data_IF_126723473452
#
_entry.id   IF_126723473452
#
_cell.length_a   1.000
_cell.length_b   1.000
_cell.length_c   1.000
_cell.angle_alpha   90.00
_cell.angle_beta   90.00
_cell.angle_gamma   90.00
#
_symmetry.space_group_name_H-M   'P 1'
#
loop_
_entity.id
_entity.type
_entity.pdbx_description
1 polymer ?
#
# COMPACT_ATOMS: atom_id res chain seq x y z
N UNK A 1 86.09 -19.69 47.30
CA UNK A 1 84.78 -19.59 47.72
C UNK A 1 83.63 -18.80 46.94
N UNK A 2 82.53 -18.68 47.07
CA UNK A 2 81.30 -19.40 45.94
C UNK A 2 81.33 -18.06 45.00
N UNK A 3 80.73 -18.50 44.00
CA UNK A 3 80.24 -17.60 43.06
C UNK A 3 79.08 -16.73 43.37
N UNK A 4 78.29 -15.50 42.46
CA UNK A 4 77.57 -15.49 42.06
C UNK A 4 77.24 -14.35 41.20
N UNK A 5 77.33 -13.70 40.18
CA UNK A 5 76.73 -13.79 38.63
C UNK A 5 75.83 -12.15 38.64
N UNK A 6 76.01 -11.21 37.30
CA UNK A 6 75.30 -10.43 37.24
C UNK A 6 74.01 -10.45 36.87
N UNK A 7 73.05 -9.58 37.42
CA UNK A 7 71.43 -9.63 36.86
C UNK A 7 71.07 -8.52 36.27
N UNK A 8 71.07 -7.72 35.63
CA UNK A 8 71.15 -6.61 34.82
C UNK A 8 69.45 -6.60 34.94
N UNK A 9 69.11 -5.46 35.84
CA UNK A 9 67.85 -5.39 35.46
C UNK A 9 66.60 -4.59 34.43
N UNK A 10 66.32 -5.37 33.36
CA UNK A 10 65.76 -4.59 32.05
C UNK A 10 64.11 -4.35 32.83
N UNK A 11 63.83 -3.07 32.92
CA UNK A 11 62.45 -2.46 33.84
C UNK A 11 61.34 -2.88 31.84
N UNK A 12 61.34 -4.35 32.19
CA UNK A 12 60.25 -4.40 30.59
C UNK A 12 58.69 -3.54 31.29
N UNK A 13 58.49 -2.75 31.08
CA UNK A 13 57.06 -2.37 30.88
C UNK A 13 56.16 -3.23 29.73
N UNK A 14 55.19 -4.15 30.86
CA UNK A 14 54.28 -4.58 30.75
C UNK A 14 52.83 -3.97 30.38
N UNK A 15 52.66 -2.98 29.71
CA UNK A 15 51.43 -2.47 29.46
C UNK A 15 50.70 -3.36 29.00
N UNK A 16 49.72 -3.72 30.17
CA UNK A 16 48.95 -4.94 29.93
C UNK A 16 47.37 -4.14 29.48
N UNK A 17 47.55 -4.13 27.74
CA UNK A 17 46.44 -3.47 26.72
C UNK A 17 44.88 -4.44 27.98
N UNK A 18 44.07 -3.58 28.47
CA UNK A 18 43.13 -3.66 28.93
C UNK A 18 42.12 -3.96 27.26
N UNK A 19 42.29 -4.96 27.17
CA UNK A 19 41.13 -4.85 25.64
C UNK A 19 39.99 -5.42 26.74
N UNK A 20 39.90 -4.37 26.53
CA UNK A 20 37.87 -4.27 26.85
C UNK A 20 36.90 -4.62 25.69
N UNK A 21 36.83 -5.73 25.39
CA UNK A 21 36.10 -6.48 24.88
C UNK A 21 35.11 -5.99 26.10
N UNK A 22 34.05 -4.92 24.95
CA UNK A 22 32.91 -4.92 25.53
C UNK A 22 31.90 -6.17 25.27
N UNK A 23 31.50 -7.09 25.87
CA UNK A 23 30.68 -7.86 25.85
C UNK A 23 29.21 -7.34 25.55
N UNK A 24 29.07 -7.23 24.92
CA UNK A 24 28.11 -6.76 24.54
C UNK A 24 26.94 -8.07 25.31
N UNK A 25 26.21 -7.33 26.10
CA UNK A 25 25.84 -7.89 26.99
C UNK A 25 24.35 -8.57 26.30
N UNK A 26 24.11 -9.55 25.89
CA UNK A 26 22.82 -10.29 25.26
C UNK A 26 22.28 -10.75 26.47
N UNK A 27 21.89 -10.11 27.46
CA UNK A 27 20.98 -10.15 28.32
C UNK A 27 19.37 -9.36 28.21
N UNK A 28 18.43 -9.53 27.35
CA UNK A 28 17.06 -9.34 27.57
C UNK A 28 16.58 -8.28 26.58
N UNK A 29 16.13 -9.00 25.20
CA UNK A 29 14.84 -8.54 24.54
C UNK A 29 13.37 -8.96 25.19
N UNK A 30 12.64 -7.59 26.13
CA UNK A 30 11.99 -7.98 27.07
C UNK A 30 10.55 -6.66 27.20
N UNK A 31 10.53 -6.07 26.23
CA UNK A 31 9.94 -5.20 26.09
C UNK A 31 8.52 -5.24 24.61
N UNK A 32 7.45 -5.38 24.33
CA UNK A 32 6.53 -5.41 23.51
C UNK A 32 6.21 -4.15 22.89
N UNK A 33 6.25 -3.17 23.58
CA UNK A 33 5.79 -1.82 22.88
C UNK A 33 6.94 -0.84 23.02
N UNK A 34 6.81 -0.07 22.10
CA UNK A 34 7.81 1.50 21.47
C UNK A 34 7.41 2.66 23.00
N UNK A 35 8.73 2.90 22.88
CA UNK A 35 8.94 4.26 23.65
C UNK A 35 7.34 5.26 23.07
N UNK A 36 7.44 5.47 21.94
CA UNK A 36 6.49 6.31 21.30
C UNK A 36 5.68 5.27 19.88
N UNK A 37 4.78 4.95 19.96
CA UNK A 37 3.28 4.20 19.07
C UNK A 37 3.86 4.94 17.87
N UNK A 38 3.90 4.05 16.77
CA UNK A 38 4.39 4.67 15.27
C UNK A 38 3.07 5.64 14.39
N UNK A 39 2.17 5.39 14.76
CA UNK A 39 0.67 6.03 14.79
C UNK A 39 1.36 7.76 15.11
N UNK A 40 1.51 7.71 16.13
CA UNK A 40 2.10 9.10 17.50
C UNK A 40 3.09 9.46 16.46
N UNK A 41 3.90 8.98 15.90
CA UNK A 41 5.52 9.81 14.79
C UNK A 41 4.94 10.35 13.73
N UNK A 42 5.14 11.79 13.88
CA UNK A 42 5.14 12.56 12.39
C UNK A 42 6.57 12.91 11.85
N UNK A 43 6.61 13.22 10.87
CA UNK A 43 7.40 13.42 9.58
C UNK A 43 6.97 14.34 8.55
N UNK A 44 7.77 15.32 7.85
CA UNK A 44 7.50 15.55 6.64
C UNK A 44 8.18 15.20 5.52
N UNK A 45 7.63 15.14 4.36
CA UNK A 45 7.93 14.61 3.07
C UNK A 45 8.48 15.60 2.80
N UNK A 46 9.44 15.25 1.55
CA UNK A 46 10.76 14.45 1.43
C UNK A 46 11.60 14.30 2.82
N UNK A 47 12.25 15.27 3.22
CA UNK A 47 13.10 15.60 3.74
C UNK A 47 13.04 15.23 5.52
N UNK A 48 11.96 15.68 5.91
CA UNK A 48 12.10 15.63 7.61
C UNK A 48 11.58 13.94 7.43
N UNK A 49 11.80 13.16 6.84
CA UNK A 49 11.73 11.45 7.26
C UNK A 49 13.80 11.30 7.94
N UNK A 50 13.45 10.26 8.56
CA UNK A 50 15.05 9.58 9.40
C UNK A 50 14.70 8.61 8.48
N UNK A 51 16.04 8.12 8.44
CA UNK A 51 16.46 6.69 7.31
C UNK A 51 15.86 5.21 7.64
N UNK A 52 15.48 5.11 9.49
CA UNK A 52 14.50 4.31 9.92
C UNK A 52 13.52 4.99 10.81
N UNK A 53 12.39 4.49 11.38
CA UNK A 53 11.26 5.23 12.17
C UNK A 53 11.04 4.42 13.12
N UNK A 54 12.05 3.03 13.43
CA UNK A 54 11.60 2.32 14.52
C UNK A 54 12.80 1.66 14.70
N UNK A 55 14.28 2.01 15.58
CA UNK A 55 14.83 1.86 15.73
C UNK A 55 15.39 0.64 16.86
N UNK A 56 14.29 0.41 17.59
CA UNK A 56 14.60 0.16 18.81
C UNK A 56 15.01 -1.30 19.29
N UNK A 57 16.20 -2.15 18.88
CA UNK A 57 16.41 -3.15 18.87
C UNK A 57 15.89 -4.01 19.69
N UNK A 58 15.59 -3.67 21.02
CA UNK A 58 15.24 -4.18 22.40
C UNK A 58 14.07 -5.13 22.37
N UNK A 59 13.39 -4.44 21.50
CA UNK A 59 11.97 -5.06 21.44
C UNK A 59 11.58 -6.07 20.96
N UNK A 60 10.32 -6.96 21.08
CA UNK A 60 10.60 -8.11 20.09
C UNK A 60 10.58 -8.50 18.97
N UNK A 61 10.25 -7.78 18.10
CA UNK A 61 10.25 -7.64 16.71
C UNK A 61 11.71 -7.86 15.96
N UNK A 62 12.48 -7.76 17.14
CA UNK A 62 13.83 -6.65 16.33
C UNK A 62 13.60 -5.58 16.00
N UNK A 63 14.57 -4.83 14.79
CA UNK A 63 14.33 -3.27 14.42
C UNK A 63 13.63 -3.52 13.10
N UNK A 64 13.24 -2.32 12.52
CA UNK A 64 12.77 -2.22 11.15
C UNK A 64 13.77 -2.65 10.34
N UNK A 65 13.35 -3.39 9.28
CA UNK A 65 14.06 -4.23 8.10
C UNK A 65 14.38 -2.88 6.84
N UNK A 66 13.82 -2.81 6.72
CA UNK A 66 13.85 -1.52 5.71
C UNK A 66 14.23 0.09 5.86
N UNK A 67 14.32 0.80 4.78
CA UNK A 67 14.31 2.34 5.40
C UNK A 67 12.98 3.60 4.57
N UNK A 68 13.05 4.50 5.23
CA UNK A 68 11.80 5.32 4.77
C UNK A 68 12.90 6.27 3.73
N UNK A 69 13.88 6.66 3.55
CA UNK A 69 14.62 7.37 2.85
C UNK A 69 14.74 7.03 1.42
N UNK A 70 13.69 7.22 0.35
CA UNK A 70 13.78 6.54 -0.55
C UNK A 70 13.52 7.33 -1.41
N UNK A 71 14.33 7.15 -2.64
CA UNK A 71 15.12 8.44 -3.78
C UNK A 71 15.45 7.41 -4.77
N UNK A 72 16.17 8.03 -5.76
CA UNK A 72 16.79 7.04 -7.18
C UNK A 72 17.47 6.40 -7.18
N UNK A 73 18.50 6.14 -5.87
CA UNK A 73 19.54 5.56 -5.64
C UNK A 73 18.65 3.48 -4.78
N UNK A 74 17.51 4.06 -4.43
CA UNK A 74 17.06 3.13 -3.56
C UNK A 74 15.91 2.56 -4.82
N UNK A 75 15.51 3.01 -5.97
CA UNK A 75 14.50 2.55 -6.68
C UNK A 75 14.97 0.96 -7.25
N UNK A 76 14.13 -0.09 -7.63
CA UNK A 76 14.18 -1.10 -7.78
C UNK A 76 13.58 -2.45 -7.40
N UNK A 77 13.67 -3.47 -7.68
CA UNK A 77 13.17 -4.94 -7.71
C UNK A 77 13.80 -5.27 -6.37
N UNK A 78 15.24 -4.61 -5.75
CA UNK A 78 15.57 -4.94 -4.69
C UNK A 78 15.36 -3.69 -3.28
N UNK A 79 14.69 -3.23 -3.41
CA UNK A 79 14.30 -1.53 -2.67
C UNK A 79 13.82 -2.41 -1.73
N UNK A 80 14.28 -1.70 -0.09
CA UNK A 80 13.67 -2.03 1.00
C UNK A 80 12.87 -0.83 1.79
N UNK A 81 12.63 0.04 0.66
CA UNK A 81 11.67 1.56 1.28
C UNK A 81 10.69 0.84 1.75
N UNK A 82 10.60 1.44 2.94
CA UNK A 82 9.45 1.32 3.57
C UNK A 82 8.47 2.49 3.56
N UNK A 83 8.34 3.63 2.90
CA UNK A 83 7.74 4.84 3.00
C UNK A 83 6.86 4.20 1.76
N UNK A 84 5.54 4.46 1.73
CA UNK A 84 4.28 3.92 0.75
C UNK A 84 3.77 5.02 0.12
N UNK A 85 2.81 5.33 -0.70
CA UNK A 85 1.84 6.82 -1.27
C UNK A 85 0.45 6.01 -1.78
N UNK A 86 -0.18 6.95 -1.74
CA UNK A 86 -1.41 6.57 -2.29
C UNK A 86 -2.88 7.87 -2.91
N UNK A 87 -2.25 7.95 -3.76
CA UNK A 87 -2.50 9.53 -4.46
C UNK A 87 -3.68 9.27 -5.70
N UNK A 88 -3.28 8.28 -7.02
CA UNK A 88 -4.23 8.39 -8.11
C UNK A 88 -3.90 6.74 -8.00
N UNK A 89 -4.98 6.74 -9.49
CA UNK A 89 -4.41 5.38 -9.84
C UNK A 89 -3.40 4.83 -10.69
N UNK A 90 -2.19 5.88 -11.11
CA UNK A 90 -1.19 5.41 -11.61
C UNK A 90 -0.39 5.55 -10.53
N UNK A 91 -0.77 6.06 -9.14
CA UNK A 91 0.68 6.62 -8.12
C UNK A 91 0.10 6.50 -6.92
N UNK A 92 -0.31 5.04 -6.69
CA UNK A 92 -0.18 4.23 -5.81
C UNK A 92 0.79 3.20 -5.36
N UNK A 93 0.66 2.66 -3.76
CA UNK A 93 1.85 1.64 -3.88
C UNK A 93 0.72 0.86 -3.04
N UNK A 94 1.51 -0.79 -2.91
CA UNK A 94 0.76 -1.27 -2.18
C UNK A 94 2.20 -2.15 -1.34
N UNK A 95 1.77 -2.61 -0.28
CA UNK A 95 2.56 -3.53 0.79
C UNK A 95 3.08 -4.68 0.33
N UNK A 96 4.24 -5.38 0.08
CA UNK A 96 4.41 -6.52 -0.06
C UNK A 96 5.70 -7.23 0.24
N UNK A 97 6.21 -8.25 -0.28
CA UNK A 97 7.37 -8.78 0.90
C UNK A 97 8.85 -8.27 0.34
N UNK A 98 9.33 -8.45 1.10
CA UNK A 98 11.12 -8.20 0.49
C UNK A 98 11.62 -9.41 -0.09
N UNK A 99 11.08 -10.50 0.18
CA UNK A 99 11.73 -11.53 -0.28
C UNK A 99 10.59 -12.28 -1.12
N UNK A 100 10.83 -13.11 -2.06
CA UNK A 100 9.73 -14.14 -2.94
C UNK A 100 9.59 -14.81 -2.26
N UNK A 101 7.75 -15.63 -3.22
CA UNK A 101 6.96 -16.62 -2.65
C UNK A 101 7.15 -17.21 -0.38
N UNK A 102 6.60 -15.46 -0.08
CA UNK A 102 6.88 -15.61 1.07
C UNK A 102 4.87 -15.93 1.32
N UNK A 103 4.85 -15.54 2.60
CA UNK A 103 3.49 -15.73 3.51
C UNK A 103 2.91 -14.22 4.15
N UNK A 104 2.20 -13.64 3.55
CA UNK A 104 2.01 -12.48 4.25
C UNK A 104 1.88 -12.54 6.19
N UNK A 105 1.39 -13.37 6.37
CA UNK A 105 1.31 -13.67 8.29
C UNK A 105 2.65 -13.71 8.65
N UNK A 106 3.21 -14.08 7.49
CA UNK A 106 4.76 -14.66 8.17
C UNK A 106 5.80 -13.46 8.29
N UNK A 107 5.10 -12.28 6.90
CA UNK A 107 6.33 -11.08 6.88
C UNK A 107 5.70 -9.43 6.63
N UNK A 108 4.36 -9.28 7.39
CA UNK A 108 3.73 -8.15 7.95
C UNK A 108 4.67 -6.86 8.34
N UNK A 109 5.70 -7.66 9.24
CA UNK A 109 6.50 -6.40 9.50
C UNK A 109 7.43 -5.99 8.63
N UNK A 110 7.71 -6.81 8.21
CA UNK A 110 8.79 -6.86 7.03
C UNK A 110 8.35 -6.09 5.65
N UNK A 111 7.51 -5.94 5.28
CA UNK A 111 6.93 -5.71 3.96
C UNK A 111 7.51 -4.27 3.76
N UNK A 112 7.54 -4.08 2.25
CA UNK A 112 8.40 -3.12 1.22
C UNK A 112 7.23 -2.42 0.61
N UNK A 113 7.45 -1.78 0.37
CA UNK A 113 6.40 -0.33 -0.48
C UNK A 113 7.08 -0.72 -2.16
N UNK A 114 5.94 -1.10 -3.07
CA UNK A 114 5.63 -1.50 -4.32
C UNK A 114 5.09 -0.07 -4.88
N UNK A 115 4.86 0.30 -6.16
CA UNK A 115 4.03 1.64 -6.33
C UNK A 115 4.16 1.38 -7.76
N UNK A 116 2.90 1.45 -8.59
CA UNK A 116 2.46 1.73 -9.61
C UNK A 116 3.43 2.63 -10.76
N UNK A 117 3.71 3.56 -10.08
CA UNK A 117 4.60 4.92 -10.53
C UNK A 117 6.32 4.60 -10.06
N UNK A 118 7.04 4.83 -10.74
CA UNK A 118 8.79 4.93 -10.87
C UNK A 118 8.82 6.51 -10.50
N UNK A 119 10.34 6.65 -10.09
CA UNK A 119 10.22 7.89 -8.94
C UNK A 119 10.17 7.93 -7.96
N UNK A 120 9.41 7.19 -6.86
CA UNK A 120 9.01 6.72 -5.45
C UNK A 120 10.47 6.23 -4.71
N UNK A 121 11.38 5.89 -5.44
CA UNK A 121 12.59 5.27 -4.94
C UNK A 121 12.35 3.80 -4.15
N UNK A 122 10.94 3.27 -4.36
CA UNK A 122 10.74 1.69 -3.96
C UNK A 122 10.48 0.71 -5.01
N UNK A 123 10.41 -0.28 -4.70
CA UNK A 123 9.74 -1.34 -5.85
C UNK A 123 9.18 -1.15 -7.03
N UNK A 124 8.81 -1.32 -8.24
CA UNK A 124 8.07 -1.17 -9.02
C UNK A 124 6.95 -2.33 -9.45
N UNK A 125 5.50 -1.78 -8.85
CA UNK A 125 4.82 -3.52 -9.73
C UNK A 125 4.85 -3.28 -11.24
N UNK A 126 5.04 -4.82 -11.18
CA UNK A 126 5.38 -5.17 -12.68
C UNK A 126 4.06 -5.07 -13.26
N UNK A 127 4.10 -4.54 -14.48
CA UNK A 127 3.00 -3.72 -15.75
C UNK A 127 1.98 -4.92 -15.81
N UNK A 128 2.10 -6.39 -15.89
CA UNK A 128 0.99 -7.50 -15.97
C UNK A 128 0.94 -8.02 -14.61
N UNK A 129 1.17 -7.64 -13.59
CA UNK A 129 0.33 -8.21 -12.38
C UNK A 129 -0.83 -7.56 -11.93
N UNK A 130 -1.14 -6.34 -12.12
CA UNK A 130 -2.54 -5.55 -11.89
C UNK A 130 -3.20 -6.20 -12.79
N UNK A 131 -4.66 -7.18 -12.69
CA UNK A 131 -5.21 -7.64 -13.37
C UNK A 131 -7.01 -6.43 -13.87
N UNK A 132 -6.75 -5.44 -12.60
CA UNK A 132 -8.20 -4.63 -12.57
C UNK A 132 -8.30 -3.78 -11.24
N UNK A 133 -7.89 -2.15 -11.42
CA UNK A 133 -8.11 -1.53 -10.38
C UNK A 133 -9.46 -0.71 -10.09
N UNK A 134 -9.81 -0.26 -9.28
CA UNK A 134 -10.69 1.12 -8.97
C UNK A 134 -9.94 1.82 -7.82
N UNK A 135 -9.66 3.01 -8.40
CA UNK A 135 -9.14 4.06 -7.09
C UNK A 135 -10.91 5.16 -7.25
N UNK A 136 -11.02 4.98 -5.80
CA UNK A 136 -12.32 6.62 -5.39
C UNK A 136 -11.43 7.05 -4.57
N UNK A 137 -12.01 8.57 -4.75
CA UNK A 137 -11.99 9.67 -3.96
C UNK A 137 -13.59 10.09 -3.47
N UNK A 138 -13.62 10.27 -2.04
CA UNK A 138 -14.93 10.36 -0.93
C UNK A 138 -14.49 11.99 -0.38
N UNK A 139 -15.20 12.21 0.52
CA UNK A 139 -15.34 13.51 1.17
C UNK A 139 -13.81 13.39 1.77
N UNK A 140 -14.33 11.70 2.71
CA UNK A 140 -13.35 11.51 4.01
C UNK A 140 -11.98 10.54 3.54
N UNK A 141 -12.12 10.16 2.17
CA UNK A 141 -11.23 8.97 2.18
C UNK A 141 -10.48 9.13 0.71
N UNK A 142 -9.13 8.50 0.37
CA UNK A 142 -9.03 7.71 -0.76
C UNK A 142 -8.66 6.20 -1.05
N UNK A 143 -9.33 5.51 -1.46
CA UNK A 143 -9.30 4.16 -1.61
C UNK A 143 -8.62 3.39 -2.67
N UNK A 144 -8.22 2.69 -3.05
CA UNK A 144 -7.55 1.59 -4.16
C UNK A 144 -8.16 0.34 -3.94
N UNK A 145 -9.00 -0.18 -4.77
CA UNK A 145 -9.12 -2.11 -4.88
C UNK A 145 -8.93 -2.74 -5.79
N UNK A 146 -8.86 -4.06 -6.20
CA UNK A 146 -8.22 -4.17 -7.30
C UNK A 146 -7.62 -5.78 -7.04
N UNK A 147 -7.07 -6.67 -8.67
CA UNK A 147 -6.87 -8.13 -8.50
C UNK A 147 -5.23 -7.62 -8.77
N UNK A 148 -4.73 -8.64 -8.62
CA UNK A 148 -3.86 -8.72 -8.90
C UNK A 148 -2.91 -10.64 -8.80
N UNK A 149 -1.95 -10.69 -9.80
CA UNK A 149 -1.25 -11.82 -9.72
C UNK A 149 0.15 -11.39 -8.41
N UNK A 150 -0.20 -11.91 -7.13
CA UNK A 150 0.12 -11.57 -6.33
C UNK A 150 1.68 -11.78 -6.08
N UNK A 151 1.95 -13.12 -7.04
CA UNK A 151 3.45 -13.44 -7.00
C UNK A 151 4.47 -12.82 -7.60
N UNK A 152 3.64 -12.00 -8.44
CA UNK A 152 5.08 -10.40 -8.22
C UNK A 152 4.31 -9.35 -7.92
N UNK A 153 4.49 -9.60 -6.82
CA UNK A 153 4.35 -8.64 -5.71
C UNK A 153 5.14 -9.58 -4.05
N UNK A 154 5.60 -10.32 -4.53
CA UNK A 154 6.13 -11.67 -4.10
C UNK A 154 5.99 -11.95 -2.51
N UNK A 155 4.74 -12.92 -3.20
CA UNK A 155 3.24 -13.42 -1.90
C UNK A 155 3.29 -14.36 -2.70
N UNK A 156 3.29 -15.15 -1.75
CA UNK A 156 3.23 -17.07 -2.26
C UNK A 156 1.64 -17.13 -2.84
N UNK A 157 1.82 -18.11 -3.66
CA UNK A 157 0.13 -18.23 -4.67
C UNK A 157 -0.29 -19.13 -3.63
N UNK A 158 -1.71 -18.72 -3.85
CA UNK A 158 -2.48 -18.66 -3.20
C UNK A 158 -2.53 -18.42 -1.26
N UNK A 159 -1.98 -18.17 -1.09
CA UNK A 159 -1.91 -17.09 0.38
C UNK A 159 -3.13 -16.14 0.46
N UNK A 160 -3.95 -16.36 1.39
CA UNK A 160 -5.07 -15.93 1.66
C UNK A 160 -4.74 -14.31 1.92
N UNK A 161 -3.52 -13.81 2.46
CA UNK A 161 -3.54 -12.71 3.31
C UNK A 161 -3.36 -12.17 4.45
N UNK A 162 -3.43 -11.03 4.83
CA UNK A 162 -3.44 -10.06 6.27
C UNK A 162 -4.07 -9.18 5.66
N UNK A 163 -3.97 -7.91 7.18
CA UNK A 163 -4.24 -6.50 7.52
C UNK A 163 -2.87 -5.78 7.40
N UNK A 164 -2.91 -4.79 7.00
CA UNK A 164 -1.20 -3.83 7.12
C UNK A 164 -1.75 -2.76 7.58
N UNK A 165 -1.54 -1.97 8.89
CA UNK A 165 -1.55 -0.63 9.12
C UNK A 165 -0.64 -0.55 10.37
N UNK A 166 -0.81 0.68 11.10
CA UNK A 166 0.13 1.34 11.84
C UNK A 166 0.14 1.63 13.01
N UNK A 167 -1.16 0.57 13.14
CA UNK A 167 -1.15 0.28 14.99
C UNK A 167 -1.05 -1.19 15.25
N UNK A 168 -0.70 -1.92 14.40
CA UNK A 168 -0.31 -3.26 14.33
C UNK A 168 -0.04 -3.53 15.69
N UNK A 169 -0.73 -4.76 16.66
CA UNK A 169 -0.45 -5.02 17.87
C UNK A 169 0.75 -4.80 18.68
N UNK A 170 1.60 -4.58 18.48
CA UNK A 170 2.52 -3.81 19.44
C UNK A 170 3.14 -2.65 19.43
N UNK A 171 2.16 -1.74 18.82
CA UNK A 171 2.04 -0.42 18.68
C UNK A 171 3.20 0.10 17.28
N UNK A 172 3.75 -0.57 16.81
CA UNK A 172 4.59 -0.34 15.52
C UNK A 172 4.89 -0.85 14.68
N UNK A 173 3.25 -1.23 13.93
CA UNK A 173 2.79 -1.27 12.62
C UNK A 173 3.20 -2.37 11.69
N UNK A 174 2.65 -2.89 10.80
CA UNK A 174 3.42 -3.54 9.98
C UNK A 174 2.95 -3.29 8.52
N UNK A 175 3.63 -3.01 8.08
CA UNK A 175 4.96 -2.48 8.38
C UNK A 175 5.78 -2.29 9.83
N UNK A 176 6.52 -2.51 10.24
CA UNK A 176 7.69 -1.77 11.09
C UNK A 176 8.23 -0.63 10.67
N UNK A 177 7.39 0.52 11.29
CA UNK A 177 8.10 1.77 10.52
C UNK A 177 7.36 1.88 9.20
N UNK A 178 6.38 1.58 8.82
CA UNK A 178 5.51 2.16 7.70
C UNK A 178 5.07 3.22 7.45
N UNK A 179 5.53 4.22 6.59
CA UNK A 179 5.42 5.29 6.65
C UNK A 179 3.99 5.46 5.09
N UNK A 180 3.20 6.50 5.20
CA UNK A 180 2.22 6.43 4.20
C UNK A 180 2.28 8.41 4.04
N UNK A 181 1.85 8.58 3.00
CA UNK A 181 1.70 9.90 2.37
C UNK A 181 1.00 10.01 0.97
N UNK A 182 -0.11 10.95 1.26
CA UNK A 182 -0.60 11.30 -0.10
C UNK A 182 -0.57 13.03 0.00
N UNK A 183 -0.86 13.29 -1.36
CA UNK A 183 -0.81 14.80 -2.18
C UNK A 183 -2.92 14.29 -2.09
N UNK A 184 -3.50 13.50 -2.11
CA UNK A 184 -5.10 13.66 -2.59
C UNK A 184 -5.90 14.78 -1.32
N UNK A 185 -4.76 15.06 -0.13
CA UNK A 185 -6.18 16.00 0.53
C UNK A 185 -4.91 17.13 0.70
N UNK A 186 -3.98 17.54 0.10
CA UNK A 186 -3.18 18.80 0.40
C UNK A 186 -3.71 20.18 -0.49
N UNK A 187 -4.61 19.86 -1.81
CA UNK A 187 -5.05 20.83 -2.61
C UNK A 187 -4.11 20.93 -3.79
N UNK A 188 -2.73 19.80 -3.74
CA UNK A 188 -1.65 20.26 -4.70
C UNK A 188 -0.90 19.29 -4.72
N UNK A 189 -0.64 18.78 -6.01
CA UNK A 189 -0.37 17.55 -6.53
C UNK A 189 1.38 17.11 -6.16
N UNK A 190 2.09 18.23 -5.89
CA UNK A 190 3.31 18.10 -5.13
C UNK A 190 3.80 18.22 -3.54
N UNK A 191 2.32 18.56 -3.28
CA UNK A 191 2.49 18.45 -1.85
C UNK A 191 2.27 17.38 -1.06
N UNK A 192 2.49 16.63 -0.20
CA UNK A 192 2.29 15.66 0.22
C UNK A 192 2.67 15.55 1.96
N UNK A 193 1.03 14.93 2.43
CA UNK A 193 0.95 14.70 3.90
C UNK A 193 1.02 13.32 4.66
N UNK A 194 1.43 13.20 5.57
CA UNK A 194 1.65 12.23 6.55
C UNK A 194 0.05 12.06 6.93
N UNK A 195 -0.15 10.61 6.34
CA UNK A 195 -1.29 9.81 6.15
C UNK A 195 -1.06 8.75 7.64
N UNK A 196 -1.84 9.14 8.91
CA UNK A 196 -1.87 8.73 9.76
C UNK A 196 -2.32 7.31 9.80
N UNK A 197 -3.65 7.47 9.50
CA UNK A 197 -5.21 6.56 9.56
C UNK A 197 -4.96 6.30 8.07
N UNK A 198 -4.61 4.60 7.81
CA UNK A 198 -4.94 3.79 6.69
C UNK A 198 -4.60 2.26 7.00
N UNK A 199 -5.43 1.77 5.73
CA UNK A 199 -5.21 -0.17 6.32
C UNK A 199 -4.87 -0.45 4.80
N UNK A 200 -3.89 -1.13 4.57
CA UNK A 200 -3.79 -2.48 3.34
C UNK A 200 -4.45 -3.71 3.58
N UNK A 201 -5.14 -4.01 2.90
CA UNK A 201 -4.69 -5.75 2.68
C UNK A 201 -4.28 -6.24 1.42
N UNK A 202 -3.56 -7.51 1.52
CA UNK A 202 -3.05 -8.03 0.34
C UNK A 202 -3.04 -9.58 0.12
N UNK A 203 -3.42 -9.86 -0.82
CA UNK A 203 -3.65 -11.99 -0.78
C UNK A 203 -4.99 -12.10 -1.73
N UNK A 204 -4.82 -13.76 -1.31
CA UNK A 204 -6.16 -14.37 -2.31
C UNK A 204 -6.47 -13.43 -3.77
N UNK A 205 -5.25 -12.99 -4.80
CA UNK A 205 -5.12 -12.52 -5.81
C UNK A 205 -5.92 -11.07 -6.13
N UNK A 206 -6.14 -10.71 -4.66
CA UNK A 206 -6.72 -9.24 -4.38
C UNK A 206 -5.79 -8.37 -3.86
N UNK A 207 -6.27 -6.99 -3.84
CA UNK A 207 -5.85 -5.97 -2.82
C UNK A 207 -6.53 -4.76 -2.49
N UNK A 208 -6.84 -4.41 -1.68
CA UNK A 208 -7.54 -3.17 -1.34
C UNK A 208 -6.90 -2.41 -0.01
N UNK A 209 -6.62 -1.12 -0.31
CA UNK A 209 -5.51 0.12 0.73
C UNK A 209 -6.69 1.13 0.58
N UNK A 210 -6.76 1.83 1.89
CA UNK A 210 -7.51 3.28 2.24
C UNK A 210 -6.54 4.20 2.49
N UNK A 211 -6.40 5.52 2.50
CA UNK A 211 -5.66 6.22 3.23
C UNK A 211 -6.90 7.48 3.70
N UNK A 212 -7.06 7.59 4.78
CA UNK A 212 -7.85 8.57 5.69
C UNK A 212 -7.53 10.08 5.24
N UNK A 213 -8.58 11.07 5.07
CA UNK A 213 -8.01 12.32 6.07
C UNK A 213 -7.81 13.30 6.74
N UNK A 214 -6.77 13.36 6.62
CA UNK A 214 -6.06 13.62 8.62
C UNK A 214 -6.86 15.11 8.94
N UNK A 215 -7.41 15.91 8.18
CA UNK A 215 -8.40 17.06 8.86
C UNK A 215 -9.68 16.48 8.82
N UNK A 216 -9.91 15.37 8.57
CA UNK A 216 -11.21 14.59 8.96
C UNK A 216 -11.48 14.04 10.67
N UNK A 217 -12.51 14.48 10.98
CA UNK A 217 -12.84 14.35 12.19
C UNK A 217 -13.25 12.78 12.63
N UNK A 218 -13.18 11.45 11.77
CA UNK A 218 -13.42 10.14 12.29
C UNK A 218 -12.46 10.00 11.34
N UNK A 219 -11.13 10.23 10.96
CA UNK A 219 -9.80 9.14 10.52
C UNK A 219 -9.90 7.75 10.44
N UNK A 220 -9.81 7.79 11.80
CA UNK A 220 -9.46 6.06 12.09
C UNK A 220 -10.89 5.27 11.94
N UNK A 221 -12.06 5.83 12.55
CA UNK A 221 -12.92 5.32 12.04
C UNK A 221 -13.46 4.69 10.47
N UNK A 222 -12.66 5.72 9.47
CA UNK A 222 -12.71 5.18 8.22
C UNK A 222 -11.92 4.37 7.79
N UNK A 223 -10.90 4.28 8.52
CA UNK A 223 -9.80 3.33 8.29
C UNK A 223 -9.22 2.38 9.96
N UNK A 224 -10.54 1.81 10.13
CA UNK A 224 -10.66 1.26 11.11
C UNK A 224 -9.80 -0.38 11.29
N UNK A 225 -8.93 -0.79 12.35
CA UNK A 225 -8.26 -1.97 11.84
C UNK A 225 -8.52 -2.70 12.67
N UNK A 226 -9.21 -3.09 13.56
CA UNK A 226 -9.84 -3.99 14.40
C UNK A 226 -10.84 -5.34 13.63
N UNK A 227 -10.92 -4.84 12.51
CA UNK A 227 -11.93 -5.76 11.57
C UNK A 227 -11.16 -6.46 10.62
N UNK A 228 -9.74 -6.68 10.63
CA UNK A 228 -8.46 -7.64 9.76
C UNK A 228 -9.13 -8.97 9.55
N UNK A 229 -9.45 -9.39 10.68
CA UNK A 229 -10.26 -11.23 9.95
C UNK A 229 -11.16 -11.41 9.09
N UNK A 230 -11.81 -10.11 8.98
CA UNK A 230 -13.05 -9.88 7.98
C UNK A 230 -12.44 -9.80 6.17
N UNK A 231 -11.78 -8.79 6.39
CA UNK A 231 -10.84 -8.24 5.14
C UNK A 231 -11.88 -7.26 4.41
N UNK A 232 -10.97 -7.43 2.89
CA UNK A 232 -11.09 -6.22 2.29
C UNK A 232 -12.66 -5.95 1.95
N UNK A 233 -13.36 -6.91 1.68
CA UNK A 233 -15.17 -6.79 1.37
C UNK A 233 -15.58 -6.37 2.47
N UNK A 234 -15.28 -6.59 3.67
CA UNK A 234 -16.04 -5.15 5.26
C UNK A 234 -15.66 -4.59 5.10
N UNK A 235 -13.95 -4.39 5.08
CA UNK A 235 -13.44 -3.13 5.54
C UNK A 235 -13.68 -1.78 4.09
N UNK A 236 -13.24 -2.41 3.13
CA UNK A 236 -13.42 -1.56 1.79
C UNK A 236 -14.66 -1.89 0.89
N UNK A 237 -15.76 -1.73 0.78
CA UNK A 237 -16.77 -2.31 0.12
C UNK A 237 -16.36 -1.26 -1.07
N UNK A 238 -16.64 -2.26 -2.08
CA UNK A 238 -16.32 -1.34 -3.43
C UNK A 238 -17.11 -2.34 -4.91
N UNK A 239 -16.62 -1.72 -6.06
CA UNK A 239 -17.11 -2.26 -7.33
C UNK A 239 -15.94 -3.05 -8.14
N UNK A 240 -14.78 -2.62 -8.00
CA UNK A 240 -13.36 -3.23 -8.55
C UNK A 240 -13.88 -4.29 -9.36
N UNK A 241 -13.58 -4.75 -10.73
CA UNK A 241 -13.64 -5.85 -11.82
C UNK A 241 -12.35 -6.01 -12.65
N UNK A 242 -12.20 -6.87 -12.52
CA UNK A 242 -10.96 -7.77 -13.34
C UNK A 242 -11.29 -7.35 -14.71
N UNK A 243 -10.03 -7.03 -15.83
CA UNK A 243 -9.96 -6.42 -16.69
C UNK A 243 -10.70 -4.50 -16.98
N UNK A 244 -10.91 -3.93 -15.64
CA UNK A 244 -11.42 -2.44 -15.87
C UNK A 244 -10.52 -2.22 -14.89
N UNK A 245 -9.79 -0.98 -15.22
CA UNK A 245 -9.10 0.27 -14.63
C UNK A 245 -9.85 1.59 -14.85
N UNK A 246 -10.68 2.17 -13.13
CA UNK A 246 -10.86 2.97 -13.28
C UNK A 246 -10.93 3.69 -12.03
N UNK A 247 -11.15 5.73 -11.83
CA UNK A 247 -10.82 6.61 -11.24
C UNK A 247 -12.39 7.41 -11.32
N UNK A 248 -12.80 6.81 -10.30
CA UNK A 248 -14.37 7.37 -9.71
C UNK A 248 -14.26 8.49 -8.54
N UNK A 249 -15.74 9.41 -8.60
CA UNK A 249 -15.64 10.00 -7.25
C UNK A 249 -16.59 9.47 -6.30
N UNK A 250 -16.61 9.11 -5.00
CA UNK A 250 -17.55 8.09 -4.58
C UNK A 250 -18.24 9.16 -3.04
N UNK A 251 -19.61 8.33 -2.44
CA UNK A 251 -19.93 8.62 -1.40
C UNK A 251 -19.36 8.26 -0.12
N UNK A 252 -18.80 8.67 0.88
CA UNK A 252 -18.07 7.74 2.30
C UNK A 252 -18.94 6.58 2.83
N UNK A 253 -18.45 5.80 2.75
CA UNK A 253 -19.06 4.11 3.66
C UNK A 253 -19.44 4.27 4.64
N UNK A 254 -20.13 3.57 4.83
CA UNK A 254 -20.45 2.92 6.39
C UNK A 254 -19.19 2.56 7.23
N UNK A 255 -18.56 3.09 8.65
CA UNK A 255 -17.64 2.94 9.45
C UNK A 255 -17.48 1.20 9.25
N UNK A 256 -16.64 0.74 8.62
CA UNK A 256 -16.44 -0.63 8.90
C UNK A 256 -16.87 -1.11 10.58
N UNK A 257 -17.37 -2.56 10.63
CA UNK A 257 -18.45 -2.90 11.39
C UNK A 257 -19.51 -2.36 11.25
N UNK A 258 -20.06 -1.50 11.10
CA UNK A 258 -20.89 -0.48 10.99
C UNK A 258 -22.11 -0.87 10.11
N UNK A 259 -23.26 -1.21 10.41
CA UNK A 259 -24.70 -1.77 9.11
C UNK A 259 -26.18 -0.84 9.23
N UNK A 260 -26.68 -0.65 8.43
CA UNK A 260 -28.29 -0.37 8.90
C UNK A 260 -28.83 -1.62 8.49
N UNK A 261 -29.97 -1.94 9.23
CA UNK A 261 -30.74 -3.49 9.23
C UNK A 261 -32.13 -2.74 9.21
N UNK A 262 -32.85 -3.11 8.58
CA UNK A 262 -34.23 -2.49 8.63
C UNK A 262 -34.40 -1.73 9.59
N UNK A 263 -34.12 -0.28 9.48
CA UNK A 263 -33.71 1.04 9.51
C UNK A 263 -33.52 1.69 10.46
N UNK A 264 -32.31 0.44 11.51
CA UNK A 264 -31.78 0.58 12.79
C UNK A 264 -30.05 0.34 12.85
N UNK A 265 -29.31 1.21 12.55
CA UNK A 265 -27.59 1.31 12.81
C UNK A 265 -27.15 0.26 14.04
N UNK A 266 -26.50 -1.12 13.48
CA UNK A 266 -25.95 -2.05 13.89
C UNK A 266 -24.70 -2.08 14.17
N UNK A 267 -23.80 -2.71 14.92
CA UNK A 267 -22.33 -2.73 14.77
C UNK A 267 -21.90 -4.28 15.44
N UNK A 268 -21.12 -4.80 14.31
CA UNK A 268 -20.67 -5.56 14.33
C UNK A 268 -19.27 -5.94 15.26
N UNK A 269 -19.23 -6.99 16.38
CA UNK A 269 -17.79 -6.75 16.95
C UNK A 269 -16.97 -8.16 16.07
N UNK A 270 -16.13 -7.99 16.43
CA UNK A 270 -14.96 -9.65 15.07
C UNK A 270 -14.51 -10.31 16.90
N UNK A 271 -15.12 -11.23 16.69
CA UNK A 271 -14.71 -12.55 17.72
C UNK A 271 -13.00 -12.79 18.27
N UNK A 272 -12.96 -12.56 19.55
CA UNK A 272 -11.21 -12.86 19.70
C UNK A 272 -10.72 -13.48 19.16
N UNK A 273 -9.44 -14.07 19.14
CA UNK A 273 -8.58 -14.46 18.15
C UNK A 273 -8.99 -16.40 18.67
N UNK A 274 -8.81 -17.03 17.36
CA UNK A 274 -9.08 -18.80 17.51
C UNK A 274 -10.27 -18.76 17.84
N UNK A 275 -10.88 -18.01 17.58
CA UNK A 275 -13.02 -17.50 17.16
C UNK A 275 -13.22 -17.41 15.87
N UNK A 276 -13.75 -18.47 14.59
CA UNK A 276 -13.53 -17.77 13.32
C UNK A 276 -14.71 -16.80 12.98
N UNK A 277 -14.48 -15.28 12.37
CA UNK A 277 -15.13 -14.54 12.18
C UNK A 277 -16.42 -15.03 11.31
N UNK A 278 -17.70 -14.61 11.75
CA UNK A 278 -18.79 -14.86 10.59
C UNK A 278 -19.86 -13.93 10.61
N UNK A 279 -19.05 -12.78 9.57
CA UNK A 279 -20.34 -11.59 9.79
C UNK A 279 -22.10 -12.21 9.31
N UNK A 280 -23.11 -11.76 9.62
CA UNK A 280 -24.29 -12.32 9.55
C UNK A 280 -24.66 -11.14 8.71
N UNK A 281 -24.01 -9.90 8.37
CA UNK A 281 -24.61 -8.40 7.27
C UNK A 281 -23.91 -8.68 6.34
N UNK A 282 -23.99 -7.63 5.18
CA UNK A 282 -23.68 -7.27 3.93
C UNK A 282 -23.26 -5.88 3.85
N UNK A 283 -22.14 -5.20 4.49
CA UNK A 283 -21.41 -4.18 3.73
C UNK A 283 -22.28 -3.12 2.83
N UNK A 284 -22.79 -1.93 2.91
CA UNK A 284 -23.33 -1.45 1.66
C UNK A 284 -22.06 -0.84 1.02
N UNK A 285 -22.10 -1.56 0.00
CA UNK A 285 -21.17 -0.65 -1.08
C UNK A 285 -21.35 1.11 -1.44
N UNK A 286 -20.50 1.57 -1.30
CA UNK A 286 -20.62 3.15 -1.37
C UNK A 286 -20.96 3.37 -2.78
N UNK A 287 -22.26 4.70 -3.50
CA UNK A 287 -22.55 5.03 -4.54
C UNK A 287 -21.17 5.77 -5.26
N UNK A 288 -20.40 5.55 -6.43
CA UNK A 288 -20.06 5.82 -7.16
C UNK A 288 -20.40 6.77 -8.20
N UNK A 289 -19.54 8.03 -8.67
CA UNK A 289 -19.63 8.65 -9.43
C UNK A 289 -18.30 9.31 -10.54
N UNK A 290 -18.64 10.26 -11.77
CA UNK A 290 -18.04 10.70 -11.96
C UNK A 290 -16.51 9.81 -13.03
N UNK A 291 -16.95 8.45 -13.29
CA UNK A 291 -15.77 7.20 -13.35
C UNK A 291 -15.34 7.35 -14.87
N UNK A 292 -13.85 7.48 -15.36
CA UNK A 292 -13.06 7.68 -16.22
C UNK A 292 -12.48 6.46 -16.01
N UNK A 293 -11.97 5.76 -17.12
CA UNK A 293 -11.90 4.54 -17.54
C UNK A 293 -10.50 4.64 -18.12
N UNK A 294 -9.51 4.01 -18.13
CA UNK A 294 -8.04 3.63 -18.29
C UNK A 294 -7.70 2.65 -19.31
N UNK A 295 -6.46 2.22 -19.52
CA UNK A 295 -5.93 1.08 -19.81
C UNK A 295 -5.23 0.26 -19.19
N UNK A 296 -4.50 -0.83 -19.06
CA UNK A 296 -3.70 -1.03 -17.91
C UNK A 296 -2.19 -0.42 -18.28
N UNK A 297 -2.10 0.13 -19.32
CA UNK A 297 -0.71 0.38 -19.76
C UNK A 297 -0.43 1.98 -19.11
N UNK A 298 -1.47 2.89 -18.86
CA UNK A 298 -1.48 4.26 -18.88
C UNK A 298 -1.40 4.28 -17.09
N UNK A 299 -1.56 3.24 -16.26
CA UNK A 299 -1.02 3.03 -14.98
C UNK A 299 0.65 3.08 -14.57
N UNK A 300 1.17 3.20 -15.67
CA UNK A 300 2.60 2.60 -15.92
C UNK A 300 3.03 4.01 -16.77
N UNK A 301 2.46 4.85 -17.64
CA UNK A 301 3.09 6.07 -18.08
C UNK A 301 2.87 7.03 -16.83
N UNK A 302 3.27 8.09 -16.55
CA UNK A 302 4.13 8.92 -15.68
C UNK A 302 2.23 10.15 -16.04
N UNK A 303 1.14 9.89 -16.11
CA UNK A 303 -0.08 10.86 -17.14
C UNK A 303 -0.83 10.08 -16.80
N UNK A 304 -1.96 10.19 -16.06
CA UNK A 304 -2.95 9.98 -15.63
C UNK A 304 -3.80 11.16 -14.66
N UNK A 305 -3.42 12.49 -15.05
CA UNK A 305 -4.17 13.30 -14.33
C UNK A 305 -5.53 13.50 -14.61
N UNK A 306 -6.58 12.88 -14.42
CA UNK A 306 -7.90 12.92 -14.28
C UNK A 306 -8.63 14.44 -13.59
N UNK A 307 -8.31 15.36 -13.91
CA UNK A 307 -8.55 16.85 -13.36
C UNK A 307 -9.48 17.39 -14.51
N UNK A 308 -10.98 17.47 -14.72
CA UNK A 308 -11.73 18.05 -15.36
C UNK A 308 -11.89 19.99 -15.17
N UNK A 309 -11.13 20.65 -16.49
CA UNK A 309 -11.35 21.62 -16.75
C UNK A 309 -12.40 22.23 -17.67
N UNK A 310 -13.55 22.27 -17.63
CA UNK A 310 -14.10 23.62 -18.24
C UNK A 310 -14.32 24.99 -18.39
N UNK A 311 -14.17 25.62 -18.91
CA UNK A 311 -15.15 26.87 -18.97
C UNK A 311 -15.57 26.80 -20.75
N UNK A 312 -17.02 26.92 -21.17
CA UNK A 312 -17.63 27.11 -22.10
C UNK A 312 -17.85 28.44 -22.09
N UNK A 313 -17.81 29.36 -22.98
CA UNK A 313 -18.46 30.02 -23.93
C UNK A 313 -17.91 30.40 -25.45
N UNK A 314 -18.71 30.68 -25.96
CA UNK A 314 -18.99 32.28 -27.49
C UNK A 314 -18.20 32.08 -28.70
N UNK A 315 -18.11 31.91 -29.51
CA UNK A 315 -17.17 32.20 -30.87
C UNK A 315 -16.98 33.56 -30.90
N UNK A 316 -16.15 34.03 -31.63
CA UNK A 316 -16.51 35.22 -32.51
C UNK A 316 -15.49 34.90 -33.91
N UNK A 317 -16.20 34.87 -34.89
CA UNK A 317 -15.56 34.98 -36.29
C UNK A 317 -14.96 36.59 -36.55
N UNK A 318 -13.50 36.46 -37.30
CA UNK A 318 -12.90 37.39 -37.96
C UNK A 318 -12.10 36.67 -38.91
N UNK A 319 -12.27 37.83 -40.51
CA UNK A 319 -11.75 36.52 -41.30
C UNK A 319 -10.17 36.77 -41.52
N UNK A 320 -9.25 35.85 -42.17
CA UNK A 320 -7.88 35.70 -42.64
C UNK A 320 -7.78 35.16 -44.44
N UNK A 321 -7.85 36.10 -45.32
CA UNK A 321 -7.45 35.44 -46.84
C UNK A 321 -6.72 35.02 -47.62
N UNK A 322 -6.36 33.68 -48.41
CA UNK A 322 -5.00 33.56 -49.42
C UNK A 322 -3.97 33.28 -48.79
N UNK A 323 -3.58 32.08 -48.99
CA UNK A 323 -2.58 32.17 -50.61
C UNK A 323 -2.80 30.77 -50.47
N UNK A 324 -2.83 30.08 -52.07
CA UNK A 324 -2.36 28.63 -52.18
C UNK A 324 -1.58 27.88 -52.42
N UNK A 325 -1.50 26.65 -52.34
CA UNK A 325 -0.61 25.68 -53.43
C UNK A 325 -1.06 24.70 -53.34
N UNK A 326 -1.04 24.46 -55.03
CA UNK A 326 -1.27 23.17 -55.92
C UNK A 326 -1.21 21.73 -55.99
N UNK A 327 -1.94 20.62 -56.11
CA UNK A 327 -1.20 19.44 -56.02
C UNK A 327 -2.52 18.64 -55.93
N UNK A 328 -2.89 18.36 -57.19
CA UNK A 328 -4.06 17.82 -57.85
C UNK A 328 -3.39 16.14 -58.51
N UNK A 329 -4.12 15.21 -57.95
CA UNK A 329 -4.24 13.90 -58.23
C UNK A 329 -4.82 13.04 -57.04
N UNK A 330 -6.40 12.18 -57.06
CA UNK A 330 -6.91 12.52 -57.90
C UNK A 330 -6.74 10.77 -58.79
N UNK A 331 -7.49 9.35 -58.66
CA UNK A 331 -8.18 8.61 -59.58
C UNK A 331 -8.19 7.53 -58.70
N UNK A 332 -9.57 7.39 -58.69
CA UNK A 332 -10.17 5.63 -58.55
C UNK A 332 -10.09 4.87 -57.61
N UNK A 333 -10.66 4.36 -56.85
CA UNK A 333 -11.69 3.12 -56.66
C UNK A 333 -12.23 1.94 -57.09
N UNK A 334 -12.31 1.10 -56.35
CA UNK A 334 -12.61 -0.84 -56.13
C UNK A 334 -12.98 -1.10 -55.04
N UNK A 335 -14.02 -1.11 -55.05
CA UNK A 335 -14.71 -1.95 -53.25
C UNK A 335 -14.86 -3.79 -53.43
N UNK A 336 -14.95 -4.73 -52.75
CA UNK A 336 -15.69 -6.09 -52.73
C UNK A 336 -15.54 -6.13 -50.53
N UNK A 337 -16.96 -6.18 -49.92
CA UNK A 337 -17.55 -7.22 -49.60
C UNK A 337 -16.80 -8.34 -48.60
N UNK A 338 -17.18 -7.87 -47.29
CA UNK A 338 -17.77 -9.22 -46.88
C UNK A 338 -17.77 -10.31 -46.87
N UNK A 339 -17.70 -11.70 -45.68
CA UNK A 339 -18.67 -11.06 -44.14
C UNK A 339 -17.72 -11.45 -43.13
N UNK A 340 -18.19 -12.05 -42.06
CA UNK A 340 -19.19 -11.76 -41.54
C UNK A 340 -19.44 -11.96 -40.14
N UNK A 341 -20.61 -12.83 -39.11
CA UNK A 341 -20.65 -12.62 -37.47
C UNK A 341 -19.82 -13.74 -36.82
N UNK A 342 -19.75 -13.66 -35.77
CA UNK A 342 -19.99 -15.02 -34.53
C UNK A 342 -19.91 -14.09 -33.29
N UNK A 343 -21.47 -13.80 -33.02
CA UNK A 343 -21.17 -13.63 -31.59
C UNK A 343 -21.22 -14.74 -30.88
N UNK A 344 -20.63 -14.41 -29.32
CA UNK A 344 -20.39 -15.38 -28.30
C UNK A 344 -20.30 -14.75 -26.94
N UNK A 345 -21.85 -15.14 -26.94
CA UNK A 345 -22.19 -14.92 -24.80
C UNK A 345 -21.15 -13.96 -24.12
N UNK A 346 -22.55 -13.58 -23.63
CA UNK A 346 -22.45 -12.88 -22.39
C UNK A 346 -22.68 -14.09 -20.66
N UNK A 347 -21.05 -14.32 -20.35
CA UNK A 347 -21.30 -15.64 -19.23
C UNK A 347 -21.71 -14.57 -17.76
N UNK A 348 -22.42 -14.56 -17.18
CA UNK A 348 -22.36 -13.84 -15.80
C UNK A 348 -22.41 -15.04 -15.00
N UNK A 349 -21.09 -15.23 -14.67
CA UNK A 349 -20.73 -16.14 -13.27
C UNK A 349 -21.35 -15.26 -11.82
N UNK A 350 -22.31 -15.76 -11.53
CA UNK A 350 -22.52 -15.80 -10.31
C UNK A 350 -21.86 -16.06 -9.18
N UNK A 351 -20.77 -15.36 -8.75
CA UNK A 351 -20.17 -16.12 -7.39
C UNK A 351 -21.44 -16.41 -6.17
N UNK A 352 -21.08 -18.11 -6.25
CA UNK A 352 -21.69 -18.89 -5.32
C UNK A 352 -20.52 -19.05 -4.00
N UNK A 353 -21.33 -18.91 -2.41
CA UNK A 353 -20.70 -19.14 -1.89
C UNK A 353 -19.96 -20.56 -1.51
N UNK A 354 -18.88 -20.44 -1.74
CA UNK A 354 -17.88 -21.76 -1.06
C UNK A 354 -16.39 -21.13 -0.68
N UNK A 355 -16.17 -21.62 0.50
CA UNK A 355 -14.35 -21.40 0.97
C UNK A 355 -14.09 -20.93 2.04
N UNK A 356 -14.90 -21.39 2.66
CA UNK A 356 -14.51 -21.42 4.28
C UNK A 356 -13.59 -22.41 4.55
N UNK A 357 -12.10 -22.94 4.90
CA UNK A 357 -11.51 -23.11 5.53
C UNK A 357 -9.98 -23.18 6.10
N UNK A 358 -9.52 -22.61 6.62
CA UNK A 358 -8.09 -22.28 6.81
C UNK A 358 -7.87 -21.06 8.37
N UNK A 359 -7.82 -21.99 9.23
CA UNK A 359 -7.59 -21.24 10.66
C UNK A 359 -5.42 -21.45 11.12
N UNK A 360 -4.92 -20.60 11.87
CA UNK A 360 -3.85 -20.62 12.69
C UNK A 360 -2.61 -20.04 11.67
N UNK A 361 -1.86 -19.51 11.68
CA UNK A 361 -1.27 -19.40 13.25
C UNK A 361 -0.28 -17.81 13.40
N UNK A 362 -1.08 -17.08 14.34
CA UNK A 362 -0.44 -15.07 14.57
C UNK A 362 0.43 -15.93 15.73
N UNK A 363 1.50 -15.73 15.92
CA UNK A 363 1.89 -15.96 17.16
C UNK A 363 2.05 -15.19 18.35
N UNK A 364 1.39 -15.57 19.75
CA UNK A 364 1.05 -15.04 21.00
C UNK A 364 2.35 -13.77 21.03
N UNK A 365 1.85 -12.99 21.98
CA UNK A 365 2.37 -12.52 23.52
C UNK A 365 1.34 -11.51 24.19
N UNK A 366 1.49 -11.89 25.65
CA UNK A 366 0.28 -11.60 26.18
C UNK A 366 0.44 -10.03 26.87
N UNK A 367 -0.59 -9.26 26.97
CA UNK A 367 -1.12 -9.02 28.48
C UNK A 367 -2.39 -7.70 27.96
#
# INVERSE_FOLDING_TARGET
MSPRVAVSAVLSLLAVSKSVFAQDSDTGVTSTFPATPLASKTFSYPSGIPYQVDEEPHLIRGRQTGYNQCNSTTEGQESLCQTSFLNSLDDFCLWGSPEANSIVANTEGEMVAWCTKAGRGTRVIPRDALKGVQFIRTPDYVQVVGFIDQTKVNIQAGDYGGELDPHGADLRGNPLGGLMYSNAFSGSNDTYQQIIEWTNFMGSDAFCFKACDPAGPNAAHYCEHIYDRIGCAYNMPNQAKNGTFEACKGESQDYPGVYTENGQVMTYSQPPEGVEPSPTYTPRIPASSDCITFSSQELYTASVSGESSSPSSSGSASSGSRTASSGQAAVTSGPSTAAEDSQGAANTVRMTKAGLFGIMLSTFFFV
#
